data_IF_245684802261
#
_entry.id   IF_245684802261
#
_cell.length_a   1.000
_cell.length_b   1.000
_cell.length_c   1.000
_cell.angle_alpha   90.00
_cell.angle_beta   90.00
_cell.angle_gamma   90.00
#
_symmetry.space_group_name_H-M   'P 1'
#
loop_
_entity.id
_entity.type
_entity.pdbx_description
1 polymer ?
#
# COMPACT_ATOMS: atom_id res chain seq x y z
N UNK A 1 -10.47 27.90 7.70
CA UNK A 1 -9.30 28.30 7.93
C UNK A 1 -8.82 28.15 9.85
N UNK A 2 -7.93 27.30 9.65
CA UNK A 2 -7.16 27.62 11.35
C UNK A 2 -6.19 28.87 10.99
N UNK A 3 -6.49 29.58 11.49
CA UNK A 3 -5.86 31.11 11.86
C UNK A 3 -4.45 30.26 12.71
N UNK A 4 -3.06 30.84 12.25
CA UNK A 4 -2.08 30.25 12.56
C UNK A 4 -1.64 31.26 13.68
N UNK A 5 -2.06 30.32 14.84
CA UNK A 5 -1.76 31.00 16.64
C UNK A 5 -0.40 31.18 16.27
N UNK A 6 -0.01 32.63 16.20
CA UNK A 6 1.61 32.80 16.58
C UNK A 6 1.54 32.53 18.15
N UNK A 7 1.91 31.49 18.71
CA UNK A 7 2.74 31.90 19.89
C UNK A 7 3.55 32.34 20.38
N UNK A 8 3.60 33.83 19.63
CA UNK A 8 5.20 34.78 20.33
C UNK A 8 5.56 34.80 21.74
N UNK A 9 4.73 34.55 22.80
CA UNK A 9 4.80 35.28 24.06
C UNK A 9 5.09 33.32 24.80
N UNK A 10 5.12 32.55 24.21
CA UNK A 10 4.92 31.06 25.62
C UNK A 10 6.17 30.91 25.94
N UNK A 11 6.78 31.14 27.03
CA UNK A 11 7.70 30.90 28.00
C UNK A 11 8.20 29.09 27.26
N UNK A 12 9.01 28.88 26.87
CA UNK A 12 9.25 27.63 26.99
C UNK A 12 9.17 26.99 28.68
N UNK A 13 9.00 25.78 28.87
CA UNK A 13 8.73 25.09 30.09
C UNK A 13 10.08 24.65 29.76
N UNK A 14 10.45 24.02 31.28
CA UNK A 14 11.47 23.39 32.08
C UNK A 14 10.76 21.81 31.55
N UNK A 15 11.53 21.08 30.52
CA UNK A 15 10.78 19.90 30.28
C UNK A 15 12.18 18.63 31.26
N UNK A 16 11.50 17.90 31.77
CA UNK A 16 12.69 16.84 32.66
C UNK A 16 13.03 16.11 31.72
N UNK A 17 12.83 16.26 30.89
CA UNK A 17 13.95 15.41 29.62
C UNK A 17 15.02 16.16 28.77
N UNK A 18 16.05 15.90 28.40
CA UNK A 18 17.00 16.77 27.41
C UNK A 18 15.96 16.54 26.20
N UNK A 19 16.64 17.92 25.07
CA UNK A 19 15.79 17.97 24.25
C UNK A 19 15.84 16.70 22.88
N UNK A 20 17.28 15.98 23.29
CA UNK A 20 17.31 14.97 22.19
C UNK A 20 16.36 13.78 22.45
N UNK A 21 16.19 13.57 24.04
CA UNK A 21 15.20 12.02 23.98
C UNK A 21 13.71 12.86 23.65
N UNK A 22 13.64 14.05 23.87
CA UNK A 22 12.15 14.81 23.59
C UNK A 22 12.18 14.61 21.89
N UNK A 23 13.32 14.84 20.98
CA UNK A 23 12.80 14.80 19.48
C UNK A 23 12.72 13.10 19.72
N UNK A 24 13.62 12.59 19.96
CA UNK A 24 13.25 10.79 20.40
C UNK A 24 11.87 10.61 20.26
N UNK A 25 11.12 10.73 21.27
CA UNK A 25 10.04 10.30 21.64
C UNK A 25 8.90 10.56 20.78
N UNK A 26 9.07 11.85 20.20
CA UNK A 26 8.45 12.67 19.09
C UNK A 26 8.14 11.92 17.86
N UNK A 27 9.86 11.28 17.37
CA UNK A 27 9.77 10.60 16.23
C UNK A 27 9.43 9.32 16.33
N UNK A 28 9.47 8.32 17.35
CA UNK A 28 9.11 7.85 17.63
C UNK A 28 7.53 7.36 17.97
N UNK A 29 7.02 8.18 17.98
CA UNK A 29 5.08 8.59 18.93
C UNK A 29 4.67 7.92 17.40
N UNK A 30 3.75 7.22 17.46
CA UNK A 30 2.48 7.15 16.64
C UNK A 30 1.76 7.92 17.00
N UNK A 31 1.01 7.80 15.79
CA UNK A 31 0.09 8.99 15.24
C UNK A 31 -0.94 9.63 16.72
N UNK A 32 -1.55 8.63 16.80
CA UNK A 32 -2.60 8.71 18.06
C UNK A 32 -1.79 9.41 19.58
N UNK A 33 -0.80 9.00 19.95
CA UNK A 33 0.51 9.36 20.65
C UNK A 33 0.72 10.34 20.57
N UNK A 34 1.10 11.30 19.23
CA UNK A 34 1.22 12.35 18.94
C UNK A 34 0.40 13.17 18.69
N UNK A 35 -0.78 12.95 18.54
CA UNK A 35 -2.09 13.82 18.82
C UNK A 35 -2.27 13.97 20.14
N UNK A 36 -2.38 13.11 21.15
CA UNK A 36 -2.50 13.42 22.44
C UNK A 36 -1.29 13.91 23.22
N UNK A 37 -0.08 14.12 22.81
CA UNK A 37 0.79 14.75 23.08
C UNK A 37 0.96 16.50 22.94
N UNK A 38 0.29 16.60 21.21
CA UNK A 38 -0.01 17.67 21.13
C UNK A 38 -1.47 18.80 21.53
N UNK A 39 -2.16 17.90 22.55
CA UNK A 39 -2.82 18.27 23.48
C UNK A 39 -2.62 18.76 24.29
N UNK A 40 -1.63 18.36 24.79
CA UNK A 40 -1.17 18.48 26.47
C UNK A 40 -0.43 19.84 26.86
N UNK A 41 0.41 20.44 25.81
CA UNK A 41 0.64 21.17 26.13
C UNK A 41 1.34 22.34 24.64
N UNK A 42 0.76 23.42 25.16
CA UNK A 42 0.84 24.66 23.85
C UNK A 42 2.36 24.47 23.20
N UNK A 43 3.52 24.37 23.88
CA UNK A 43 4.41 24.33 23.35
C UNK A 43 4.83 23.25 22.53
N UNK A 44 4.27 21.94 22.95
CA UNK A 44 4.82 21.05 22.31
C UNK A 44 4.14 21.35 20.59
N UNK A 45 3.15 21.55 21.04
CA UNK A 45 2.04 22.10 19.78
C UNK A 45 2.97 23.07 18.76
N UNK A 46 3.37 24.11 19.05
CA UNK A 46 4.00 25.19 18.57
C UNK A 46 5.49 24.71 17.77
N UNK A 47 6.15 23.92 18.52
CA UNK A 47 7.47 23.93 18.08
C UNK A 47 7.84 22.39 17.50
N UNK A 48 6.45 21.39 17.23
CA UNK A 48 6.67 20.20 16.79
C UNK A 48 5.32 19.95 16.30
N UNK A 49 4.98 20.92 15.81
CA UNK A 49 3.80 21.18 15.16
C UNK A 49 3.67 20.25 13.92
N UNK A 50 3.00 18.96 13.55
CA UNK A 50 2.90 18.08 12.00
C UNK A 50 0.99 18.38 11.52
N UNK A 51 1.20 18.58 10.32
CA UNK A 51 -0.35 18.66 9.84
C UNK A 51 -0.92 17.31 9.98
N UNK A 52 -1.28 16.86 10.74
CA UNK A 52 -1.79 14.96 10.83
C UNK A 52 -2.99 14.86 9.91
N UNK A 53 -3.06 14.25 8.67
CA UNK A 53 -4.00 13.93 8.18
C UNK A 53 -4.27 12.60 7.90
N UNK A 54 -5.18 11.93 8.29
CA UNK A 54 -5.68 10.71 8.44
C UNK A 54 -5.90 10.24 6.80
N UNK A 55 -6.76 11.05 6.06
CA UNK A 55 -7.28 10.25 4.95
C UNK A 55 -7.45 11.56 4.14
N UNK A 56 -6.68 11.58 2.99
CA UNK A 56 -6.60 12.06 1.71
C UNK A 56 -7.63 11.46 0.42
N UNK A 57 -8.50 12.01 0.30
CA UNK A 57 -9.22 11.61 -1.05
C UNK A 57 -9.89 12.87 -2.46
N UNK A 58 -9.34 12.27 -3.46
CA UNK A 58 -9.74 13.16 -4.53
C UNK A 58 -10.73 11.42 -5.76
N UNK A 59 -12.20 12.19 -5.09
CA UNK A 59 -13.37 11.25 -5.34
C UNK A 59 -14.12 11.86 -6.48
N UNK A 60 -14.74 11.19 -7.78
CA UNK A 60 -15.33 11.29 -8.83
C UNK A 60 -16.37 11.80 -9.00
N UNK A 61 -17.74 11.20 -7.75
CA UNK A 61 -19.04 11.03 -7.67
C UNK A 61 -19.75 11.61 -6.81
N UNK A 62 -19.53 11.23 -5.84
CA UNK A 62 -20.86 11.00 -4.69
C UNK A 62 -19.92 11.91 -3.25
N UNK A 63 -19.29 12.82 -3.20
CA UNK A 63 -18.63 13.48 -2.33
C UNK A 63 -19.49 14.83 -2.42
N UNK A 64 -19.40 15.73 -1.31
CA UNK A 64 -20.28 16.76 -1.35
C UNK A 64 -19.64 18.14 -2.00
N UNK A 65 -20.55 19.04 -2.50
CA UNK A 65 -19.90 19.89 -3.58
C UNK A 65 -18.53 21.05 -3.18
N UNK A 66 -18.72 20.86 -1.62
CA UNK A 66 -17.46 21.23 -0.73
C UNK A 66 -16.32 20.66 -0.76
N UNK A 67 -14.53 20.98 -0.90
CA UNK A 67 -13.98 20.37 0.31
C UNK A 67 -14.33 20.37 1.76
N UNK A 68 -14.66 19.38 2.15
CA UNK A 68 -14.92 18.84 3.48
C UNK A 68 -13.58 18.70 4.57
N UNK A 69 -13.28 19.54 5.38
CA UNK A 69 -12.17 19.17 6.36
C UNK A 69 -12.70 18.02 7.49
N UNK A 70 -13.25 16.98 7.62
CA UNK A 70 -13.72 16.78 8.32
C UNK A 70 -12.20 16.00 9.32
N UNK A 71 -12.07 16.84 10.83
CA UNK A 71 -11.37 16.62 11.40
C UNK A 71 -9.79 15.33 11.35
N UNK A 72 -9.21 15.47 10.08
CA UNK A 72 -8.48 15.00 9.94
C UNK A 72 -8.24 14.82 8.67
N UNK A 73 -9.55 14.25 8.08
CA UNK A 73 -9.75 14.02 6.58
C UNK A 73 -9.83 15.00 5.43
N UNK A 74 -9.68 14.68 4.52
CA UNK A 74 -9.63 16.01 3.53
C UNK A 74 -10.12 14.96 1.98
N UNK A 75 -11.39 15.62 1.86
CA UNK A 75 -12.23 15.23 0.90
C UNK A 75 -12.23 16.20 -0.24
N UNK A 76 -11.35 15.95 -1.70
CA UNK A 76 -12.16 16.76 -2.81
C UNK A 76 -12.57 16.28 -4.30
N UNK A 77 -13.25 16.85 -5.14
CA UNK A 77 -13.51 16.21 -6.66
C UNK A 77 -12.15 17.29 -7.34
N UNK A 78 -11.58 18.67 -6.64
CA UNK A 78 -10.57 19.12 -7.71
C UNK A 78 -9.45 19.12 -7.30
N UNK A 79 -8.23 18.88 -7.92
CA UNK A 79 -6.87 19.09 -7.52
C UNK A 79 -6.71 20.58 -7.32
N UNK A 80 -7.12 21.52 -7.69
CA UNK A 80 -6.77 22.70 -7.00
C UNK A 80 -7.12 23.03 -5.67
N UNK A 81 -7.64 22.21 -5.23
CA UNK A 81 -7.74 22.30 -3.66
C UNK A 81 -6.56 21.56 -2.84
N UNK A 82 -5.83 21.11 -3.34
CA UNK A 82 -4.91 20.29 -2.61
C UNK A 82 -3.46 21.65 -2.36
N UNK A 83 -3.68 22.58 -3.69
CA UNK A 83 -2.98 23.35 -3.15
C UNK A 83 -3.18 24.23 -1.77
N UNK A 84 -4.53 24.32 -1.28
CA UNK A 84 -4.79 24.95 -0.08
C UNK A 84 -4.30 23.58 1.33
N UNK A 85 -3.88 22.57 1.05
CA UNK A 85 -3.09 22.17 2.01
C UNK A 85 -1.86 22.38 2.92
N UNK A 86 -1.76 22.47 3.84
CA UNK A 86 -0.53 23.26 4.70
C UNK A 86 0.55 22.22 4.35
N UNK A 87 1.67 22.60 4.36
CA UNK A 87 2.95 21.90 4.06
C UNK A 87 3.63 21.37 5.56
N UNK A 88 4.34 19.86 5.34
CA UNK A 88 4.57 19.30 6.28
C UNK A 88 3.34 18.73 6.97
N UNK A 89 3.04 17.74 6.26
CA UNK A 89 1.64 17.03 6.49
C UNK A 89 2.41 16.13 6.73
N UNK A 90 2.03 15.03 8.01
CA UNK A 90 1.96 13.74 7.58
C UNK A 90 1.04 12.77 7.95
N UNK A 91 1.04 12.60 7.08
CA UNK A 91 -0.15 11.48 6.05
C UNK A 91 -0.32 9.97 6.90
N UNK A 92 -1.36 9.46 7.66
CA UNK A 92 -0.91 8.82 8.24
C UNK A 92 -1.96 7.59 8.21
N UNK A 93 -3.13 7.39 7.18
CA UNK A 93 -3.86 5.61 7.05
C UNK A 93 -4.00 5.82 5.27
N UNK A 94 -4.67 7.19 4.75
CA UNK A 94 -5.37 6.58 3.53
C UNK A 94 -4.89 7.85 2.40
N UNK A 95 -4.59 7.54 1.14
CA UNK A 95 -4.48 8.34 0.27
C UNK A 95 -4.92 7.11 -0.94
N UNK A 96 -6.15 8.25 -1.23
CA UNK A 96 -7.09 8.10 -2.65
C UNK A 96 -6.83 8.64 -3.48
N UNK A 97 -6.79 8.56 -4.67
CA UNK A 97 -6.09 9.73 -6.00
C UNK A 97 -7.50 9.00 -6.92
N UNK A 98 -8.14 9.66 -7.59
CA UNK A 98 -9.04 8.86 -8.98
C UNK A 98 -8.89 9.79 -9.71
N UNK A 99 -8.27 9.34 -10.98
CA UNK A 99 -7.73 10.79 -12.40
C UNK A 99 -7.32 11.42 -11.82
N UNK A 100 -6.27 11.13 -10.92
CA UNK A 100 -5.06 12.09 -10.54
C UNK A 100 -4.10 12.66 -11.58
N UNK A 101 -3.80 13.89 -11.70
CA UNK A 101 -3.45 14.05 -13.14
C UNK A 101 -1.30 14.50 -12.53
N UNK A 102 -0.38 14.34 -13.38
CA UNK A 102 0.85 14.49 -12.70
C UNK A 102 1.07 15.89 -12.22
N UNK A 103 0.29 16.98 -12.21
CA UNK A 103 0.20 18.07 -11.79
C UNK A 103 -0.22 17.94 -10.39
N UNK A 104 -1.53 17.30 -9.92
CA UNK A 104 -2.05 16.98 -8.66
C UNK A 104 -0.59 16.46 -7.46
N UNK A 105 0.34 15.46 -8.26
CA UNK A 105 1.39 14.94 -7.64
C UNK A 105 2.46 16.06 -7.66
N UNK A 106 2.83 16.80 -8.65
CA UNK A 106 3.53 18.12 -8.07
C UNK A 106 3.54 18.89 -6.83
N UNK A 107 2.05 19.04 -7.09
CA UNK A 107 1.30 19.83 -5.67
C UNK A 107 1.40 19.30 -3.98
N UNK A 108 1.23 18.05 -4.66
CA UNK A 108 0.32 16.83 -3.51
C UNK A 108 1.90 16.29 -2.51
N UNK A 109 2.86 15.92 -3.46
CA UNK A 109 4.04 15.13 -2.55
C UNK A 109 4.74 15.95 -2.09
N UNK A 110 5.02 16.61 -2.73
CA UNK A 110 5.93 18.14 -1.87
C UNK A 110 5.79 18.51 -0.21
N UNK A 111 3.96 18.66 -0.05
CA UNK A 111 3.50 18.74 1.41
C UNK A 111 3.85 17.80 2.03
N UNK A 112 4.02 16.45 1.70
CA UNK A 112 3.67 15.28 2.53
C UNK A 112 5.46 15.58 3.34
N UNK A 113 5.45 15.27 4.34
CA UNK A 113 6.73 15.47 5.28
C UNK A 113 7.38 14.10 5.89
N UNK A 114 5.98 13.06 6.49
CA UNK A 114 6.31 12.07 6.85
C UNK A 114 4.48 11.14 5.91
N UNK A 115 4.93 9.33 5.87
CA UNK A 115 3.64 8.72 5.37
C UNK A 115 4.13 7.57 6.05
N UNK A 116 2.80 6.88 6.95
CA UNK A 116 2.12 6.00 7.20
C UNK A 116 1.35 5.51 6.88
N UNK A 117 1.40 5.18 5.48
CA UNK A 117 0.16 4.75 4.96
C UNK A 117 -0.09 3.24 4.99
N UNK A 118 -1.20 3.07 5.58
CA UNK A 118 -2.10 1.77 5.68
C UNK A 118 -2.43 1.18 4.33
N UNK A 119 -3.00 2.31 3.77
CA UNK A 119 -3.78 2.19 2.31
C UNK A 119 -3.17 3.16 1.28
N UNK A 120 -2.79 2.64 -0.22
CA UNK A 120 -2.72 3.44 -1.00
C UNK A 120 -3.53 3.17 -2.33
N UNK A 121 -4.43 4.22 -2.78
CA UNK A 121 -4.94 3.48 -3.87
C UNK A 121 -4.98 4.78 -4.82
N UNK A 122 -4.50 4.32 -6.12
CA UNK A 122 -4.15 5.24 -7.62
C UNK A 122 -5.41 4.38 -8.72
N UNK A 123 -6.03 5.06 -9.00
CA UNK A 123 -7.06 4.94 -10.14
C UNK A 123 -7.18 5.56 -10.68
N UNK A 124 -6.83 5.12 -12.14
CA UNK A 124 -7.01 6.05 -13.52
C UNK A 124 -6.51 7.62 -13.59
N UNK A 125 -5.23 7.20 -12.62
CA UNK A 125 -4.69 8.54 -12.49
C UNK A 125 -3.16 8.27 -13.55
N UNK A 126 -2.57 9.37 -13.75
CA UNK A 126 -1.18 10.08 -14.64
C UNK A 126 -0.15 8.87 -13.91
N UNK A 127 0.60 8.51 -14.41
CA UNK A 127 2.10 7.52 -14.50
C UNK A 127 2.27 8.41 -13.08
N UNK A 128 2.65 7.47 -12.02
CA UNK A 128 3.35 7.90 -10.58
C UNK A 128 4.91 7.45 -10.57
N UNK A 129 5.70 8.52 -10.37
CA UNK A 129 6.85 8.50 -9.75
C UNK A 129 7.49 7.03 -9.19
N UNK A 130 8.46 6.46 -9.01
CA UNK A 130 8.60 5.12 -8.61
C UNK A 130 9.32 6.17 -7.24
N UNK A 131 10.49 6.88 -6.79
CA UNK A 131 10.92 8.00 -5.93
C UNK A 131 9.75 8.55 -4.99
N UNK A 132 8.65 8.41 -5.39
CA UNK A 132 7.20 9.21 -4.73
C UNK A 132 6.96 7.68 -4.12
N UNK A 133 6.24 6.66 -5.19
CA UNK A 133 5.83 5.47 -4.67
C UNK A 133 6.88 5.00 -3.33
N UNK A 134 8.39 4.48 -3.64
CA UNK A 134 9.10 4.42 -2.47
C UNK A 134 8.63 5.51 -1.26
N UNK A 135 8.69 6.98 -1.03
CA UNK A 135 8.49 7.74 -0.09
C UNK A 135 7.29 7.36 0.07
N UNK A 136 5.94 7.10 -0.06
CA UNK A 136 4.67 6.87 -0.10
C UNK A 136 4.83 5.84 1.03
N UNK A 137 5.57 4.38 0.84
CA UNK A 137 5.38 3.12 1.42
C UNK A 137 6.61 2.59 2.47
N UNK A 138 7.17 3.32 2.44
CA UNK A 138 8.50 3.56 3.24
C UNK A 138 8.39 3.22 4.96
N UNK A 139 7.62 3.49 5.24
CA UNK A 139 6.88 3.13 7.00
C UNK A 139 6.66 1.81 6.65
N UNK A 140 6.62 1.21 5.38
CA UNK A 140 6.31 -0.46 5.59
C UNK A 140 5.51 -0.73 6.08
N UNK A 141 4.19 0.14 6.45
CA UNK A 141 2.45 0.27 6.90
C UNK A 141 1.36 -0.20 5.73
N UNK A 142 2.19 -0.56 4.63
CA UNK A 142 0.96 -0.85 3.54
C UNK A 142 0.16 -1.90 3.91
N UNK A 143 -1.10 -1.81 4.15
CA UNK A 143 -2.16 -2.91 4.14
C UNK A 143 -2.84 -3.58 2.60
N UNK A 144 -3.07 -1.98 2.27
CA UNK A 144 -3.87 -2.18 0.93
C UNK A 144 -2.99 -1.50 -0.21
N UNK A 145 -2.77 -2.15 -1.29
CA UNK A 145 -2.48 -1.90 -2.28
C UNK A 145 -3.10 -1.98 -3.71
N UNK A 146 -3.95 -0.26 -4.23
CA UNK A 146 -5.10 -0.72 -5.23
C UNK A 146 -4.09 0.36 -6.57
N UNK A 147 -3.14 -0.13 -7.94
CA UNK A 147 -2.70 0.57 -8.10
C UNK A 147 -3.68 -0.18 -9.68
N UNK A 148 -4.88 0.65 -10.01
CA UNK A 148 -5.88 0.16 -11.14
C UNK A 148 -5.76 1.23 -12.25
N UNK A 149 -5.34 1.13 -13.70
CA UNK A 149 -5.18 1.54 -14.58
C UNK A 149 -4.34 2.76 -14.22
N UNK A 150 -3.00 3.14 -13.66
CA UNK A 150 -2.24 3.60 -13.04
C UNK A 150 -0.64 2.84 -13.52
N UNK A 151 -0.09 3.34 -14.07
CA UNK A 151 1.70 2.90 -13.98
C UNK A 151 2.37 3.64 -12.69
N UNK A 152 3.52 2.73 -12.37
CA UNK A 152 4.37 3.37 -11.34
C UNK A 152 5.63 3.22 -12.91
N UNK A 153 6.36 4.47 -12.06
CA UNK A 153 7.28 4.31 -13.96
C UNK A 153 8.89 4.84 -12.83
N UNK A 154 10.18 4.55 -13.73
CA UNK A 154 11.27 4.93 -12.96
C UNK A 154 11.22 7.09 -13.79
N UNK A 155 12.16 7.51 -13.81
CA UNK A 155 12.08 9.39 -14.27
C UNK A 155 12.11 8.86 -15.50
N UNK A 156 13.44 8.36 -16.41
CA UNK A 156 13.60 7.92 -17.45
C UNK A 156 11.79 7.26 -18.04
N UNK A 157 10.74 7.70 -18.03
CA UNK A 157 9.48 6.74 -18.29
C UNK A 157 9.05 5.73 -18.21
N UNK A 158 9.99 4.74 -17.99
CA UNK A 158 10.34 3.12 -18.44
C UNK A 158 9.18 2.53 -16.72
N UNK A 159 8.44 1.94 -17.77
CA UNK A 159 7.76 0.62 -16.40
C UNK A 159 8.49 -0.17 -15.00
N UNK A 160 8.22 0.04 -14.08
CA UNK A 160 8.54 -0.28 -13.01
C UNK A 160 8.47 -1.93 -12.40
N UNK A 161 9.38 -2.70 -12.53
CA UNK A 161 8.81 -4.25 -12.28
C UNK A 161 8.08 -4.59 -11.31
N UNK A 162 7.15 -5.24 -11.71
CA UNK A 162 6.45 -5.81 -10.40
C UNK A 162 7.26 -6.51 -9.09
N UNK A 163 8.37 -7.33 -8.89
CA UNK A 163 9.36 -7.17 -8.01
C UNK A 163 9.84 -5.98 -7.36
N UNK A 164 10.00 -5.08 -8.41
CA UNK A 164 10.85 -3.87 -7.32
C UNK A 164 9.04 -3.09 -6.31
N UNK A 165 7.72 -3.17 -7.09
CA UNK A 165 6.75 -2.49 -6.03
C UNK A 165 6.31 -3.27 -5.56
N UNK A 166 6.36 -4.75 -5.17
CA UNK A 166 5.71 -5.10 -4.23
C UNK A 166 7.01 -5.77 -2.89
N UNK A 167 8.40 -5.37 -3.55
CA UNK A 167 9.17 -5.18 -2.27
C UNK A 167 8.77 -4.36 -1.33
N UNK A 168 8.58 -3.04 -1.36
CA UNK A 168 8.04 -2.17 -0.53
C UNK A 168 6.46 -2.05 0.28
N UNK A 169 5.68 -3.85 -0.05
CA UNK A 169 4.69 -3.55 0.52
C UNK A 169 4.31 -5.05 1.09
N UNK A 170 5.33 -5.37 1.58
CA UNK A 170 5.60 -6.92 2.48
C UNK A 170 5.05 -7.16 3.42
N UNK A 171 3.80 -6.47 3.75
CA UNK A 171 3.51 -6.34 4.78
C UNK A 171 1.44 -6.69 4.24
N UNK A 172 1.42 -6.18 3.16
CA UNK A 172 0.48 -5.88 2.40
C UNK A 172 -0.51 -7.42 2.27
N UNK A 173 -2.17 -6.78 2.86
CA UNK A 173 -2.93 -8.14 2.87
C UNK A 173 -4.14 -8.01 1.44
N UNK A 174 -4.43 -6.74 0.75
CA UNK A 174 -4.82 -6.68 -0.23
C UNK A 174 -3.99 -5.68 -1.70
N UNK A 175 -3.86 -6.51 -2.51
CA UNK A 175 -2.63 -5.98 -3.80
C UNK A 175 -3.64 -6.24 -5.22
N UNK A 176 -4.22 -5.09 -5.86
CA UNK A 176 -4.70 -5.02 -7.07
C UNK A 176 -3.42 -4.26 -8.10
N UNK A 177 -3.12 -4.66 -9.09
CA UNK A 177 -2.40 -4.05 -9.83
C UNK A 177 -2.59 -4.04 -11.24
N UNK A 178 -2.72 -3.27 -12.03
CA UNK A 178 -3.13 -2.90 -13.49
C UNK A 178 -2.30 -1.54 -13.82
N UNK A 179 -1.87 -1.72 -15.04
CA UNK A 179 -1.11 -2.62 -15.68
C UNK A 179 0.28 -2.74 -14.82
N UNK A 180 0.93 -4.22 -15.17
CA UNK A 180 2.02 -4.99 -14.25
C UNK A 180 3.21 -4.93 -15.87
N UNK A 181 4.25 -4.53 -15.16
CA UNK A 181 5.50 -5.08 -16.23
C UNK A 181 6.13 -5.73 -15.28
N UNK A 182 6.63 -7.17 -16.35
CA UNK A 182 7.44 -7.96 -16.06
C UNK A 182 8.69 -8.27 -16.70
N UNK A 183 9.47 -8.90 -16.29
CA UNK A 183 10.98 -8.85 -17.02
C UNK A 183 11.02 -10.89 -16.67
N UNK A 184 11.90 -11.31 -17.76
CA UNK A 184 12.75 -12.53 -17.17
C UNK A 184 12.63 -13.25 -16.11
N UNK A 185 13.47 -11.76 -15.19
CA UNK A 185 14.22 -12.71 -13.85
C UNK A 185 12.85 -11.99 -12.64
N UNK A 186 11.83 -11.37 -13.17
CA UNK A 186 10.84 -11.48 -12.09
C UNK A 186 10.17 -12.39 -11.58
N UNK A 187 9.78 -13.64 -11.81
CA UNK A 187 9.70 -14.54 -10.98
C UNK A 187 10.21 -14.95 -10.13
N UNK A 188 11.79 -15.07 -10.35
CA UNK A 188 13.22 -15.14 -9.24
C UNK A 188 13.55 -13.92 -8.30
N UNK A 189 12.90 -12.93 -8.18
CA UNK A 189 13.18 -11.95 -8.10
C UNK A 189 11.81 -11.56 -6.90
N UNK A 190 10.97 -12.48 -7.27
CA UNK A 190 9.43 -11.90 -6.27
C UNK A 190 9.69 -13.27 -4.93
N UNK A 191 10.22 -14.26 -5.43
CA UNK A 191 10.70 -15.68 -4.43
C UNK A 191 11.56 -15.17 -3.59
N UNK A 192 12.92 -14.31 -3.93
CA UNK A 192 13.13 -13.92 -3.29
C UNK A 192 12.84 -12.73 -2.16
N UNK A 193 11.53 -12.00 -2.04
CA UNK A 193 11.32 -11.11 -1.16
C UNK A 193 10.62 -11.63 0.17
N UNK A 194 11.25 -11.06 1.07
CA UNK A 194 11.36 -11.45 2.47
C UNK A 194 9.65 -11.33 2.91
N UNK A 195 8.22 -11.41 2.44
CA UNK A 195 7.26 -11.44 3.22
C UNK A 195 7.47 -11.51 4.48
N UNK A 196 6.38 -10.63 5.19
CA UNK A 196 5.83 -10.85 6.30
C UNK A 196 5.08 -12.04 7.15
N UNK A 197 5.60 -13.07 7.43
CA UNK A 197 4.65 -14.24 7.69
C UNK A 197 3.73 -14.14 8.74
N UNK A 198 3.36 -12.62 9.02
CA UNK A 198 2.02 -12.59 10.17
C UNK A 198 0.91 -11.89 9.10
N UNK A 199 1.67 -11.81 8.34
CA UNK A 199 0.70 -10.86 7.11
C UNK A 199 0.22 -11.84 5.88
N UNK A 200 -0.33 -12.73 6.37
CA UNK A 200 -1.20 -13.40 5.07
C UNK A 200 -1.64 -12.55 3.55
N UNK A 201 -1.30 -12.66 2.69
CA UNK A 201 -2.36 -11.93 1.68
C UNK A 201 -3.61 -12.74 1.19
N UNK A 202 -4.48 -12.02 1.89
CA UNK A 202 -6.38 -12.08 1.65
C UNK A 202 -6.17 -12.08 0.02
N UNK A 203 -5.54 -10.51 -0.79
CA UNK A 203 -6.66 -10.55 -2.17
C UNK A 203 -5.49 -10.35 -2.68
N UNK A 204 -5.01 -10.97 -4.00
CA UNK A 204 -3.99 -10.59 -4.85
C UNK A 204 -4.14 -10.81 -6.42
N UNK A 205 -4.89 -9.60 -7.09
CA UNK A 205 -5.62 -9.56 -8.03
C UNK A 205 -4.22 -8.30 -8.94
N UNK A 206 -4.23 -9.24 -10.28
CA UNK A 206 -2.97 -9.08 -10.87
C UNK A 206 -3.81 -9.02 -12.39
N UNK A 207 -3.47 -8.08 -13.81
CA UNK A 207 -4.73 -7.22 -14.85
C UNK A 207 -3.39 -6.60 -15.69
N UNK A 208 -3.67 -7.49 -16.94
CA UNK A 208 -2.76 -6.30 -18.44
C UNK A 208 -1.36 -6.78 -17.61
N UNK A 209 -0.66 -7.94 -17.93
CA UNK A 209 0.14 -8.41 -17.62
C UNK A 209 1.07 -8.27 -18.77
N UNK A 210 2.26 -7.50 -18.83
CA UNK A 210 2.67 -6.90 -20.31
C UNK A 210 3.20 -8.56 -21.09
N UNK A 211 3.87 -9.10 -20.74
CA UNK A 211 5.13 -10.02 -20.39
C UNK A 211 4.60 -11.61 -20.14
N UNK A 212 5.53 -12.63 -20.36
CA UNK A 212 5.08 -13.84 -19.49
C UNK A 212 5.43 -14.44 -18.42
N UNK A 213 4.29 -14.31 -17.55
CA UNK A 213 4.61 -14.90 -16.13
C UNK A 213 4.78 -17.00 -16.18
N UNK A 214 5.95 -17.40 -15.84
CA UNK A 214 5.94 -18.74 -15.77
C UNK A 214 4.90 -19.21 -14.39
N UNK A 215 3.92 -20.15 -15.02
CA UNK A 215 3.18 -20.38 -13.94
C UNK A 215 3.38 -21.22 -12.80
N UNK A 216 4.28 -22.11 -13.21
CA UNK A 216 4.53 -22.81 -12.32
C UNK A 216 5.20 -21.67 -10.93
N UNK A 217 6.21 -21.43 -11.30
CA UNK A 217 6.75 -20.59 -10.60
C UNK A 217 6.38 -19.41 -9.84
N UNK A 218 5.11 -18.96 -10.67
CA UNK A 218 3.97 -17.89 -9.98
C UNK A 218 3.06 -18.52 -9.20
N UNK A 219 3.02 -19.69 -8.94
CA UNK A 219 2.24 -20.24 -8.40
C UNK A 219 3.16 -20.75 -6.49
N UNK A 220 4.01 -20.86 -7.09
CA UNK A 220 5.01 -21.40 -5.87
C UNK A 220 5.11 -19.97 -5.08
N UNK A 221 5.08 -19.07 -5.28
CA UNK A 221 5.23 -17.19 -4.92
C UNK A 221 3.91 -17.22 -4.13
N UNK A 222 2.96 -17.28 -4.98
CA UNK A 222 1.61 -17.54 -4.14
C UNK A 222 1.62 -18.65 -3.22
N UNK A 223 1.81 -19.41 -2.72
CA UNK A 223 1.94 -20.79 -2.01
C UNK A 223 1.89 -20.11 -0.41
N UNK A 224 3.81 -19.54 -1.30
CA UNK A 224 4.48 -18.97 0.01
C UNK A 224 4.52 -17.55 1.03
N UNK A 225 3.27 -16.66 0.30
CA UNK A 225 2.87 -15.60 0.46
C UNK A 225 1.40 -15.28 1.01
N UNK A 226 0.43 -16.92 0.69
CA UNK A 226 -1.15 -16.87 1.10
C UNK A 226 -1.34 -18.14 1.46
N UNK A 227 -2.63 -17.96 2.46
CA UNK A 227 -3.07 -19.00 2.46
C UNK A 227 -4.20 -19.46 1.47
N UNK A 228 -3.63 -20.53 0.62
CA UNK A 228 -4.12 -20.55 -0.67
C UNK A 228 -5.87 -21.48 -0.20
N UNK A 229 -6.33 -22.00 0.95
CA UNK A 229 -7.23 -22.45 1.20
C UNK A 229 -8.44 -20.19 1.32
N UNK A 230 -7.86 -20.33 1.59
CA UNK A 230 -8.48 -18.99 1.91
C UNK A 230 -8.78 -18.22 0.57
N UNK A 231 -7.86 -18.22 -0.36
CA UNK A 231 -7.63 -17.57 -1.82
C UNK A 231 -8.60 -18.11 -2.61
N UNK A 232 -9.03 -19.38 -2.36
CA UNK A 232 -10.07 -20.44 -3.21
C UNK A 232 -11.10 -19.96 -2.89
N UNK A 233 -11.51 -19.87 -1.94
CA UNK A 233 -13.01 -20.14 -1.42
C UNK A 233 -13.67 -18.95 -1.43
N UNK A 234 -13.21 -17.56 -1.83
CA UNK A 234 -13.82 -16.70 -1.90
C UNK A 234 -13.51 -15.77 -3.51
N UNK A 235 -13.03 -16.19 -4.48
CA UNK A 235 -12.50 -15.89 -5.34
C UNK A 235 -11.46 -14.31 -5.60
N UNK A 236 -11.00 -14.51 -3.87
CA UNK A 236 -9.62 -13.37 -3.95
C UNK A 236 -8.42 -13.61 -4.42
N UNK A 237 -8.05 -14.44 -5.05
CA UNK A 237 -6.96 -14.42 -5.96
C UNK A 237 -7.35 -14.28 -7.67
N UNK A 238 -7.36 -13.44 -8.26
CA UNK A 238 -7.22 -13.28 -9.65
C UNK A 238 -6.05 -12.39 -10.35
N UNK A 239 -5.93 -13.41 -11.24
CA UNK A 239 -5.01 -13.11 -12.30
C UNK A 239 -5.65 -13.14 -13.59
N UNK A 240 -5.76 -12.09 -14.04
CA UNK A 240 -6.22 -11.70 -15.35
C UNK A 240 -4.91 -11.54 -16.63
N UNK A 241 -4.47 -12.14 -17.20
CA UNK A 241 -3.86 -12.37 -18.53
C UNK A 241 -4.70 -11.19 -19.26
N UNK A 242 -3.77 -10.83 -20.67
CA UNK A 242 -4.25 -10.04 -21.37
C UNK A 242 -4.43 -11.53 -22.35
N UNK A 243 -5.58 -11.01 -23.21
CA UNK A 243 -6.82 -12.18 -24.19
C UNK A 243 -5.80 -12.41 -25.34
N UNK A 244 -4.58 -13.12 -25.14
CA UNK A 244 -4.02 -13.84 -26.35
C UNK A 244 -4.07 -15.72 -25.75
N UNK A 245 -3.35 -16.36 -26.66
CA UNK A 245 -3.17 -17.36 -26.81
C UNK A 245 -2.46 -18.35 -25.60
N UNK A 246 -1.32 -17.72 -25.57
CA UNK A 246 -0.53 -17.76 -24.11
C UNK A 246 -1.33 -18.01 -23.24
N UNK A 247 -1.92 -16.55 -22.76
CA UNK A 247 -2.70 -16.69 -21.51
C UNK A 247 -3.80 -17.78 -21.72
N UNK A 248 -4.16 -18.19 -22.34
CA UNK A 248 -5.48 -19.59 -22.29
C UNK A 248 -4.47 -20.68 -21.55
N UNK A 249 -3.22 -21.13 -22.14
CA UNK A 249 -2.17 -21.95 -21.71
C UNK A 249 -2.07 -21.74 -20.17
N UNK A 250 -1.67 -20.28 -19.94
CA UNK A 250 -1.16 -20.43 -18.56
C UNK A 250 -2.46 -20.33 -17.63
N UNK A 251 -3.82 -19.83 -17.94
CA UNK A 251 -5.18 -20.43 -17.20
C UNK A 251 -5.48 -21.37 -16.91
N UNK A 252 -4.99 -22.65 -17.93
CA UNK A 252 -5.79 -24.42 -18.02
C UNK A 252 -4.15 -24.52 -16.78
N UNK A 253 -2.80 -24.21 -16.91
CA UNK A 253 -1.93 -24.89 -15.81
C UNK A 253 -2.21 -24.27 -14.45
N UNK A 254 -2.88 -22.92 -14.35
CA UNK A 254 -2.90 -22.64 -12.97
C UNK A 254 -4.39 -22.57 -12.31
N UNK A 255 -5.17 -23.28 -13.19
CA UNK A 255 -6.37 -24.00 -12.89
C UNK A 255 -6.16 -25.31 -12.68
N UNK A 256 -5.30 -26.19 -13.16
CA UNK A 256 -4.57 -27.52 -12.67
C UNK A 256 -4.19 -27.58 -11.43
N UNK A 257 -3.71 -26.86 -11.49
CA UNK A 257 -2.37 -26.65 -10.34
C UNK A 257 -3.13 -26.08 -8.66
N UNK A 258 -4.39 -25.12 -8.54
CA UNK A 258 -5.12 -25.07 -7.92
C UNK A 258 -6.13 -26.66 -7.55
N UNK A 259 -6.41 -27.58 -8.64
CA UNK A 259 -7.28 -28.35 -8.64
C UNK A 259 -6.48 -29.27 -7.32
N UNK A 260 -4.92 -29.75 -8.16
CA UNK A 260 -4.34 -30.52 -7.94
C UNK A 260 -3.85 -30.17 -5.95
N UNK A 261 -3.16 -28.99 -6.06
CA UNK A 261 -3.50 -28.30 -4.39
C UNK A 261 -4.35 -28.74 -3.42
N UNK A 262 -5.48 -29.27 -4.11
CA UNK A 262 -7.35 -29.17 -3.49
C UNK A 262 -7.45 -30.82 -3.41
N UNK A 263 -6.63 -31.95 -4.01
CA UNK A 263 -6.42 -33.32 -3.62
C UNK A 263 -5.63 -33.66 -2.67
N UNK A 264 -6.01 -33.56 -1.47
CA UNK A 264 -5.25 -34.33 -0.31
C UNK A 264 -4.90 -35.43 -0.56
N UNK A 265 -3.89 -35.97 -0.42
CA UNK A 265 -3.28 -37.37 -0.54
C UNK A 265 -4.46 -38.64 -0.26
N UNK A 266 -5.16 -38.88 -0.83
CA UNK A 266 -6.24 -40.28 -0.37
C UNK A 266 -4.86 -41.18 -0.41
N UNK A 267 -4.23 -41.69 -0.55
CA UNK A 267 -3.56 -42.57 -0.72
C UNK A 267 -2.69 -42.89 0.44
N UNK A 268 -2.09 -41.88 1.81
CA UNK A 268 -1.27 -42.07 2.75
C UNK A 268 -2.06 -42.83 4.01
N UNK A 269 -3.34 -42.93 4.48
CA UNK A 269 -4.28 -43.04 5.30
C UNK A 269 -4.54 -44.27 5.38
N UNK A 270 -4.76 -45.37 4.50
CA UNK A 270 -4.86 -46.60 4.67
C UNK A 270 -3.81 -48.06 4.89
N UNK A 271 -2.64 -47.20 4.63
CA UNK A 271 -1.71 -48.50 5.08
C UNK A 271 -0.78 -48.93 6.55
N UNK A 272 -1.43 -47.53 7.33
CA UNK A 272 -1.21 -47.43 8.69
C UNK A 272 -2.28 -48.22 9.47
N UNK A 273 -3.48 -48.96 9.17
CA UNK A 273 -4.09 -49.10 9.93
C UNK A 273 -4.13 -51.36 9.85
N UNK A 274 -2.91 -51.70 9.05
CA UNK A 274 -3.15 -53.42 8.52
C UNK A 274 -2.47 -54.17 9.44
N UNK A 275 -0.99 -52.67 10.49
CA UNK A 275 -0.14 -53.08 10.99
C UNK A 275 0.07 -54.14 12.40
N UNK A 276 -1.59 -53.44 12.81
CA UNK A 276 -1.68 -53.48 14.79
C UNK A 276 -2.65 -54.44 14.84
N UNK A 277 -2.49 -55.51 14.74
CA UNK A 277 -3.56 -56.88 14.63
C UNK A 277 -2.37 -58.21 14.44
N UNK A 278 -1.31 -58.38 15.40
CA UNK A 278 -0.66 -59.48 15.18
C UNK A 278 0.13 -59.59 16.70
#
# INVERSE_FOLDING_TARGET
MNQLTTFKDVKTPVFPFPKTIMTYIFDAAEPCHYKKLNKTCKYIFAKYQRNCVEWIHLVEAYSPQKPAFEKYKFYTKKEENFARLSPNLWLMYYLELNRASTNLYKILIPKISISSLANLTLRRSADFLYEDYKFLTDSGNIETLDLYDTKIVYSNGEAVELENILSHVVNAQFITLKPIHTTTDTMQNLLNIQWNQRHRLFMFRLSSIDNYLDPNKFFDFLTKISDMKIMKDDGRCWVKFNKNEETRALKAIFKKKIKEYEEPVKGKAEENVQGMEG
#
